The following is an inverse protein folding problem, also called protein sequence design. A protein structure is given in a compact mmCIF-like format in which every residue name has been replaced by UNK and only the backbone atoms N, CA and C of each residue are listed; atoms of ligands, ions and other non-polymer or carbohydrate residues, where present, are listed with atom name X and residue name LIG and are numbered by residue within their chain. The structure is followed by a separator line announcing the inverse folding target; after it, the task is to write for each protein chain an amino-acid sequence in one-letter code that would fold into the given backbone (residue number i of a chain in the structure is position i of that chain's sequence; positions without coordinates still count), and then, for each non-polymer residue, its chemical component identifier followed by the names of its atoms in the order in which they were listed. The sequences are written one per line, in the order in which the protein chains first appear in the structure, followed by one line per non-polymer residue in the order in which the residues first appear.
data_IF_027503733637
#
_entry.id   IF_027503733637
#
_cell.length_a   1.000
_cell.length_b   1.000
_cell.length_c   1.000
_cell.angle_alpha   90.00
_cell.angle_beta   90.00
_cell.angle_gamma   90.00
#
_symmetry.space_group_name_H-M   'P 1'
#
loop_
_entity.id
_entity.type
_entity.pdbx_description
1 polymer ?
#
# COMPACT_ATOMS: atom_id res chain seq x y z
N UNK A 1 30.33 9.53 11.97
CA UNK A 1 29.49 9.27 11.39
C UNK A 1 28.38 9.22 10.89
N UNK A 2 27.43 9.33 11.88
CA UNK A 2 26.11 9.47 12.16
C UNK A 2 25.09 9.89 11.70
N UNK A 3 24.94 11.78 11.55
CA UNK A 3 24.41 12.50 11.05
C UNK A 3 24.24 12.40 9.15
N UNK A 4 25.16 12.44 8.95
CA UNK A 4 25.44 12.54 7.36
C UNK A 4 24.82 11.27 6.62
N UNK A 5 24.72 9.90 7.51
CA UNK A 5 24.08 8.39 7.21
C UNK A 5 22.47 9.03 7.15
N UNK A 6 21.96 9.99 8.58
CA UNK A 6 20.44 9.84 9.00
C UNK A 6 19.94 11.14 7.70
N UNK A 7 20.72 11.84 7.39
CA UNK A 7 20.04 12.93 6.52
C UNK A 7 20.42 11.90 4.96
N UNK A 8 21.37 11.05 4.72
CA UNK A 8 21.20 10.57 3.01
C UNK A 8 20.00 9.35 3.17
N UNK A 9 19.82 8.49 4.25
CA UNK A 9 18.13 8.02 4.36
C UNK A 9 17.15 8.57 4.13
N UNK A 10 17.15 10.07 4.68
CA UNK A 10 16.30 11.09 4.82
C UNK A 10 15.68 11.34 3.55
N UNK A 11 17.05 11.68 2.49
CA UNK A 11 16.69 12.06 1.26
C UNK A 11 16.40 10.78 0.14
N UNK A 12 16.46 10.12 0.39
CA UNK A 12 16.57 8.95 -0.44
C UNK A 12 15.44 8.37 0.04
N UNK A 13 14.79 8.17 1.38
CA UNK A 13 13.42 7.78 1.64
C UNK A 13 12.54 8.76 0.96
N UNK A 14 12.71 9.97 1.20
CA UNK A 14 11.60 11.24 0.46
C UNK A 14 11.80 11.08 -0.96
N UNK A 15 12.63 10.88 -1.65
CA UNK A 15 12.45 10.81 -3.24
C UNK A 15 12.11 9.15 -3.41
N UNK A 16 11.84 8.74 -2.91
CA UNK A 16 11.21 7.24 -3.32
C UNK A 16 9.54 7.61 -2.67
N UNK A 17 9.29 8.57 -1.78
CA UNK A 17 7.98 8.74 -1.49
C UNK A 17 7.73 9.56 -2.70
N UNK A 18 7.91 10.48 -3.12
CA UNK A 18 7.72 11.69 -4.32
C UNK A 18 7.38 10.65 -5.78
N UNK A 19 8.10 9.77 -5.58
CA UNK A 19 8.03 8.83 -6.96
C UNK A 19 6.55 8.16 -6.94
N UNK A 20 6.41 7.82 -5.59
CA UNK A 20 5.14 7.03 -5.28
C UNK A 20 3.84 8.06 -5.28
N UNK A 21 3.94 9.47 -4.97
CA UNK A 21 2.99 10.87 -5.52
C UNK A 21 2.88 10.90 -6.91
N UNK A 22 4.16 10.95 -7.69
CA UNK A 22 4.04 11.17 -8.98
C UNK A 22 2.97 10.07 -9.76
N UNK A 23 3.74 8.95 -9.53
CA UNK A 23 2.84 7.84 -9.89
C UNK A 23 1.20 7.60 -9.59
N UNK A 24 0.75 7.87 -8.39
CA UNK A 24 -0.64 8.34 -8.23
C UNK A 24 -1.15 9.57 -8.71
N UNK A 25 -0.47 10.96 -8.86
CA UNK A 25 -0.73 11.90 -9.63
C UNK A 25 -1.31 11.47 -11.62
N UNK A 26 0.04 10.58 -11.83
CA UNK A 26 -0.08 10.04 -13.69
C UNK A 26 -0.92 9.04 -13.70
N UNK A 27 -1.65 8.40 -12.59
CA UNK A 27 -2.60 7.40 -12.63
C UNK A 27 -4.20 7.77 -12.14
N UNK A 28 -4.03 9.08 -11.90
CA UNK A 28 -5.28 9.71 -10.73
C UNK A 28 -6.41 9.47 -11.85
N UNK A 29 -6.78 9.92 -13.10
CA UNK A 29 -7.62 9.89 -13.78
C UNK A 29 -7.92 8.06 -14.16
N UNK A 30 -6.91 6.89 -14.01
CA UNK A 30 -7.22 5.72 -15.07
C UNK A 30 -7.98 5.00 -13.90
N UNK A 31 -9.08 4.54 -14.66
CA UNK A 31 -10.56 3.48 -14.40
C UNK A 31 -9.66 2.77 -13.51
N UNK A 32 -10.33 2.22 -12.21
CA UNK A 32 -9.74 1.52 -11.22
C UNK A 32 -8.40 1.81 -11.05
N UNK A 33 -7.89 2.79 -11.54
CA UNK A 33 -6.46 2.74 -9.99
C UNK A 33 -6.69 3.07 -8.38
N UNK A 34 -6.30 2.25 -8.31
CA UNK A 34 -6.11 2.32 -6.44
C UNK A 34 -4.87 3.14 -5.83
N UNK A 35 -4.94 4.40 -5.84
CA UNK A 35 -4.22 4.93 -4.68
C UNK A 35 -2.86 4.06 -3.69
N UNK A 36 -1.66 4.89 -4.47
CA UNK A 36 -0.62 3.99 -3.45
C UNK A 36 0.01 5.36 -1.76
N UNK A 37 -0.42 4.81 -0.72
CA UNK A 37 0.03 5.78 0.14
C UNK A 37 1.61 4.95 0.67
N UNK A 38 2.45 5.75 1.23
CA UNK A 38 3.78 5.59 1.34
C UNK A 38 3.76 5.04 3.08
N UNK A 39 3.91 4.40 3.60
CA UNK A 39 4.46 4.12 4.65
C UNK A 39 5.43 4.50 5.38
N UNK A 40 6.34 5.25 6.62
CA UNK A 40 7.17 5.50 6.99
C UNK A 40 7.19 5.03 7.95
N UNK A 41 8.54 4.57 8.79
CA UNK A 41 8.73 3.81 10.26
C UNK A 41 10.01 4.54 10.54
N UNK A 42 10.09 4.61 11.73
CA UNK A 42 11.55 5.32 12.26
C UNK A 42 12.37 4.27 12.09
N UNK A 43 13.43 3.98 12.05
CA UNK A 43 14.77 2.93 12.14
C UNK A 43 15.29 2.75 14.00
N UNK A 44 14.85 1.63 13.99
CA UNK A 44 15.19 1.49 15.60
C UNK A 44 16.18 2.40 15.75
N UNK A 45 16.83 2.81 17.00
CA UNK A 45 17.77 3.79 17.70
C UNK A 45 18.83 2.62 17.90
N UNK A 46 20.08 2.80 18.30
CA UNK A 46 21.17 1.52 19.09
C UNK A 46 21.41 2.68 20.04
N UNK A 47 21.35 2.38 21.20
CA UNK A 47 21.66 2.57 22.66
C UNK A 47 23.23 2.74 22.65
N UNK A 48 23.53 3.81 22.80
CA UNK A 48 25.22 4.01 22.88
C UNK A 48 25.42 4.66 24.56
N UNK A 49 25.88 4.18 25.38
CA UNK A 49 26.21 4.52 26.37
C UNK A 49 25.20 5.16 27.74
N UNK A 50 25.25 6.74 27.80
CA UNK A 50 23.93 7.61 27.91
C UNK A 50 23.03 8.23 27.32
N UNK A 51 22.44 7.33 26.04
CA UNK A 51 21.38 7.63 25.12
C UNK A 51 20.97 6.97 23.83
N UNK A 52 19.73 7.29 23.50
CA UNK A 52 19.36 6.69 21.85
C UNK A 52 19.22 7.83 20.92
N UNK A 53 19.99 7.02 20.24
CA UNK A 53 20.84 7.87 18.73
C UNK A 53 19.65 6.99 17.87
N UNK A 54 18.59 7.74 17.34
CA UNK A 54 17.46 7.76 16.26
C UNK A 54 18.43 7.11 15.05
N UNK A 55 18.27 6.33 14.18
CA UNK A 55 18.80 6.11 12.46
C UNK A 55 18.33 6.58 11.62
N UNK A 56 17.36 7.62 11.51
CA UNK A 56 16.37 8.28 10.96
C UNK A 56 15.18 6.96 10.46
N UNK A 57 14.44 7.64 9.27
CA UNK A 57 13.15 6.92 8.66
C UNK A 57 13.90 6.03 7.38
N UNK A 58 12.52 5.38 7.05
CA UNK A 58 13.01 4.23 6.16
C UNK A 58 11.39 3.95 5.66
N UNK A 59 10.97 3.31 4.73
CA UNK A 59 9.73 3.35 3.91
C UNK A 59 9.29 1.95 4.60
N UNK A 60 8.39 1.77 5.17
CA UNK A 60 7.74 0.35 5.92
C UNK A 60 7.23 -0.42 4.42
N UNK A 61 6.15 0.26 3.85
CA UNK A 61 5.81 -0.27 2.90
C UNK A 61 4.57 0.54 2.08
N UNK A 62 4.30 0.05 1.08
CA UNK A 62 3.30 1.11 0.49
C UNK A 62 2.13 0.13 0.26
N UNK A 63 0.90 0.80 0.78
CA UNK A 63 -0.31 0.32 1.29
C UNK A 63 -1.38 1.01 -0.56
N UNK A 64 -1.98 -0.27 -0.76
CA UNK A 64 -3.26 0.51 -1.45
C UNK A 64 -4.69 0.91 -0.54
N UNK A 65 -4.79 2.38 -1.11
CA UNK A 65 -6.42 2.35 -0.71
C UNK A 65 -7.17 1.76 -1.50
N UNK A 66 -7.15 0.18 -1.42
CA UNK A 66 -8.88 -0.14 -1.75
C UNK A 66 -9.68 -0.54 -0.18
N UNK A 67 -11.11 -0.34 -0.16
CA UNK A 67 -11.62 -1.09 0.90
C UNK A 67 -11.33 -2.88 0.94
N UNK A 68 -10.36 -3.01 1.30
CA UNK A 68 -10.56 -4.71 1.20
C UNK A 68 -12.13 -5.49 2.03
N UNK A 69 -12.91 -4.45 2.61
CA UNK A 69 -14.06 -5.21 2.84
C UNK A 69 -14.91 -4.92 1.58
N UNK A 70 -14.97 -3.77 0.82
CA UNK A 70 -15.70 -3.50 0.14
C UNK A 70 -15.51 -4.50 -1.12
N UNK A 71 -13.96 -4.66 -1.35
CA UNK A 71 -13.58 -5.95 -2.27
C UNK A 71 -13.96 -7.52 -2.09
N UNK A 72 -14.21 -7.90 -1.32
CA UNK A 72 -14.13 -8.69 -0.24
C UNK A 72 -15.89 -9.39 -0.52
N UNK A 73 -16.96 -8.20 -0.01
CA UNK A 73 -18.41 -7.99 -0.43
C UNK A 73 -18.37 -8.27 -1.80
N UNK A 74 -18.12 -7.49 -2.63
CA UNK A 74 -18.00 -7.64 -3.85
C UNK A 74 -17.67 -8.96 -4.97
N UNK A 75 -16.50 -9.74 -4.33
CA UNK A 75 -16.27 -10.65 -4.62
C UNK A 75 -17.41 -11.92 -4.20
N UNK A 76 -18.14 -12.10 -3.17
CA UNK A 76 -18.89 -12.67 -2.33
C UNK A 76 -20.44 -12.33 -3.36
N UNK A 77 -21.08 -11.36 -3.34
CA UNK A 77 -22.08 -11.00 -4.50
C UNK A 77 -21.76 -11.55 -5.66
N UNK A 78 -20.53 -11.41 -6.27
CA UNK A 78 -20.52 -11.86 -7.67
C UNK A 78 -20.23 -13.25 -7.76
N UNK A 79 -19.43 -14.19 -6.48
CA UNK A 79 -19.64 -15.80 -6.49
C UNK A 79 -21.23 -16.00 -6.68
N UNK A 80 -21.95 -15.24 -5.65
CA UNK A 80 -23.49 -16.08 -4.99
C UNK A 80 -24.13 -16.05 -6.43
N UNK A 81 -23.84 -14.24 -7.13
CA UNK A 81 -24.72 -13.85 -8.86
C UNK A 81 -24.25 -15.17 -10.14
N UNK A 82 -23.00 -15.42 -9.99
CA UNK A 82 -22.16 -16.54 -10.69
C UNK A 82 -22.95 -17.83 -10.26
N UNK A 83 -23.55 -18.26 -9.32
CA UNK A 83 -23.87 -19.74 -8.84
C UNK A 83 -25.26 -19.79 -9.32
N UNK A 84 -25.98 -18.85 -8.89
CA UNK A 84 -27.62 -18.22 -9.46
C UNK A 84 -27.60 -18.83 -10.83
N UNK A 85 -26.77 -18.17 -12.18
CA UNK A 85 -26.68 -18.09 -13.32
C UNK A 85 -26.41 -19.05 -13.79
N UNK A 86 -25.61 -20.29 -13.07
CA UNK A 86 -25.39 -21.32 -13.61
C UNK A 86 -26.23 -22.23 -13.21
N UNK A 87 -26.74 -22.21 -11.91
CA UNK A 87 -28.42 -23.37 -11.71
C UNK A 87 -29.53 -22.58 -12.76
N UNK A 88 -29.78 -21.21 -12.53
CA UNK A 88 -30.84 -20.69 -14.17
C UNK A 88 -30.44 -21.93 -15.47
N UNK A 89 -29.21 -21.90 -15.60
CA UNK A 89 -28.49 -22.34 -17.05
C UNK A 89 -28.82 -23.96 -17.12
N UNK A 90 -28.40 -24.46 -16.00
CA UNK A 90 -28.93 -26.27 -15.81
C UNK A 90 -30.35 -25.77 -15.92
N UNK A 91 -30.90 -25.20 -15.00
CA UNK A 91 -32.98 -25.19 -14.87
C UNK A 91 -33.41 -25.38 -16.15
N UNK A 92 -32.70 -24.74 -17.24
CA UNK A 92 -33.06 -24.60 -19.11
C UNK A 92 -32.81 -25.55 -19.88
N UNK A 93 -32.06 -26.63 -19.25
CA UNK A 93 -31.71 -27.72 -20.18
C UNK A 93 -32.63 -28.92 -19.90
N UNK A 94 -33.58 -28.66 -19.04
CA UNK A 94 -34.31 -29.74 -18.67
C UNK A 94 -35.90 -29.19 -19.45
#
# INVERSE_FOLDING_TARGET
MSSLNIASRALTTNMAALQVIGHNIANVNTEGYSRQTVQLQQVPGQLFGNGYYGKGVEIAGIERSYSTFLTREANLSQAAASADSIRYSRLRQL
#
